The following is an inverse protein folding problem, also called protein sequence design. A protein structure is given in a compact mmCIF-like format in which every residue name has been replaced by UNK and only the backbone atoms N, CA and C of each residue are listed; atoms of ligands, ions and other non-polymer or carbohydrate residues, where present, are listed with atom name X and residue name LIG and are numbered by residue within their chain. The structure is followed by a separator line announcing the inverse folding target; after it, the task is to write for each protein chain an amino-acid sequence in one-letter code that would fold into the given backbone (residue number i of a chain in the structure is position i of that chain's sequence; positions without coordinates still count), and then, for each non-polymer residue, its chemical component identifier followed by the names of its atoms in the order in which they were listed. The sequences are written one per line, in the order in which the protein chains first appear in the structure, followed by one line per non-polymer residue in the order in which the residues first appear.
data_IF_033256408657
#
_entry.id   IF_033256408657
#
_cell.length_a   1.000
_cell.length_b   1.000
_cell.length_c   1.000
_cell.angle_alpha   90.00
_cell.angle_beta   90.00
_cell.angle_gamma   90.00
#
_symmetry.space_group_name_H-M   'P 1'
#
loop_
_entity.id
_entity.type
_entity.pdbx_description
1 polymer ?
#
# COMPACT_ATOMS: atom_id res chain seq x y z
N UNK A 1 -8.00 -13.33 -17.63
CA UNK A 1 -7.49 -14.56 -16.37
C UNK A 1 -6.43 -15.22 -17.26
N UNK A 2 -5.05 -15.51 -17.00
CA UNK A 2 -3.95 -16.23 -17.84
C UNK A 2 -4.18 -17.87 -17.57
N UNK A 3 -4.13 -18.36 -18.62
CA UNK A 3 -3.86 -19.86 -18.34
C UNK A 3 -2.90 -20.50 -17.36
N UNK A 4 -1.82 -19.96 -17.41
CA UNK A 4 -1.23 -20.17 -16.16
C UNK A 4 -1.26 -19.80 -14.93
N UNK A 5 -2.01 -18.90 -14.99
CA UNK A 5 -2.74 -18.75 -13.56
C UNK A 5 -3.84 -19.59 -12.99
N UNK A 6 -4.55 -19.94 -14.12
CA UNK A 6 -5.69 -20.57 -13.63
C UNK A 6 -4.85 -22.01 -13.60
N UNK A 7 -4.49 -22.63 -14.35
CA UNK A 7 -3.69 -23.92 -13.98
C UNK A 7 -3.41 -24.08 -13.05
N UNK A 8 -2.26 -23.76 -12.69
CA UNK A 8 -0.78 -23.65 -12.16
C UNK A 8 -0.93 -23.07 -10.62
N UNK A 9 -0.44 -21.74 -10.90
CA UNK A 9 -0.86 -20.92 -9.80
C UNK A 9 -1.94 -20.92 -8.70
N UNK A 10 -3.56 -20.77 -9.31
CA UNK A 10 -4.73 -21.23 -8.53
C UNK A 10 -4.68 -22.05 -7.68
N UNK A 11 -4.38 -23.43 -7.92
CA UNK A 11 -4.10 -24.63 -7.14
C UNK A 11 -3.40 -24.78 -5.98
N UNK A 12 -2.01 -24.22 -5.85
CA UNK A 12 -1.15 -23.93 -5.01
C UNK A 12 -1.78 -22.62 -4.20
N UNK A 13 -2.48 -21.71 -4.67
CA UNK A 13 -2.81 -21.05 -3.74
C UNK A 13 -4.13 -20.99 -3.05
N UNK A 14 -5.08 -22.07 -3.39
CA UNK A 14 -6.10 -22.45 -2.76
C UNK A 14 -5.51 -23.16 -1.54
N UNK A 15 -4.67 -23.54 -1.50
CA UNK A 15 -4.16 -25.15 -0.54
C UNK A 15 -3.48 -24.41 0.58
N UNK A 16 -2.65 -23.29 0.43
CA UNK A 16 -2.14 -22.63 1.40
C UNK A 16 -2.84 -21.75 2.22
N UNK A 17 -4.20 -21.18 2.17
CA UNK A 17 -4.83 -20.62 2.89
C UNK A 17 -4.87 -19.16 2.23
N UNK A 18 -5.77 -18.35 2.34
CA UNK A 18 -5.81 -17.43 1.93
C UNK A 18 -4.61 -16.45 2.28
N UNK A 19 -4.22 -15.69 3.79
CA UNK A 19 -3.20 -14.72 4.13
C UNK A 19 -1.71 -15.48 3.69
N UNK A 20 -1.42 -16.85 3.93
CA UNK A 20 -0.55 -17.19 3.55
C UNK A 20 0.07 -17.30 1.88
N UNK A 21 -1.19 -17.77 1.19
CA UNK A 21 -0.90 -17.92 -0.34
C UNK A 21 -0.71 -15.96 -0.73
N UNK A 22 -1.43 -14.83 -0.20
CA UNK A 22 -1.04 -13.80 -0.54
C UNK A 22 0.41 -13.25 -0.14
N UNK A 23 1.28 -13.70 1.24
CA UNK A 23 2.52 -13.30 1.92
C UNK A 23 3.49 -14.22 0.89
N UNK A 24 3.33 -15.66 0.29
CA UNK A 24 3.84 -16.15 -0.68
C UNK A 24 3.98 -15.37 -2.22
N UNK A 25 2.69 -14.85 -2.59
CA UNK A 25 2.92 -14.06 -3.61
C UNK A 25 3.93 -12.93 -3.67
N UNK A 26 4.11 -12.11 -2.70
CA UNK A 26 4.65 -10.87 -2.53
C UNK A 26 6.22 -11.10 -2.50
N UNK A 27 6.47 -12.34 -1.54
CA UNK A 27 7.88 -12.78 -1.30
C UNK A 27 8.59 -13.34 -2.81
N UNK A 28 7.11 -13.92 -3.63
CA UNK A 28 7.62 -14.43 -4.86
C UNK A 28 7.51 -13.03 -5.74
N UNK A 29 7.17 -12.42 -5.48
CA UNK A 29 7.38 -11.31 -6.47
C UNK A 29 8.74 -10.17 -6.18
N UNK A 30 8.76 -10.18 -4.66
CA UNK A 30 9.93 -9.29 -4.51
C UNK A 30 11.71 -10.34 -4.78
N UNK A 31 11.39 -11.68 -4.97
CA UNK A 31 12.79 -12.25 -5.08
C UNK A 31 12.46 -12.78 -6.46
N UNK A 32 11.71 -12.67 -7.70
CA UNK A 32 12.10 -12.07 -9.00
C UNK A 32 12.63 -11.29 -9.05
N UNK A 33 12.38 -10.24 -8.56
CA UNK A 33 13.55 -8.94 -9.22
C UNK A 33 15.04 -8.48 -8.61
N UNK A 34 15.60 -9.38 -8.63
CA UNK A 34 16.61 -10.24 -8.09
C UNK A 34 17.34 -11.15 -8.79
N UNK A 35 16.56 -11.74 -10.15
CA UNK A 35 16.73 -12.71 -11.34
C UNK A 35 17.50 -11.40 -12.27
N UNK A 36 18.32 -12.20 -12.22
CA UNK A 36 18.78 -10.97 -13.85
C UNK A 36 17.61 -10.82 -15.16
N UNK A 37 17.66 -9.89 -15.94
CA UNK A 37 16.52 -10.24 -17.15
C UNK A 37 15.03 -10.35 -16.18
N UNK A 38 14.81 -10.70 -15.25
CA UNK A 38 12.96 -11.15 -15.15
C UNK A 38 12.65 -9.71 -14.88
N UNK A 39 12.54 -8.37 -14.55
CA UNK A 39 12.30 -7.02 -14.63
C UNK A 39 11.47 -7.20 -16.26
N UNK A 40 12.83 -7.15 -16.70
CA UNK A 40 12.70 -7.18 -18.45
C UNK A 40 11.91 -7.45 -18.96
N UNK A 41 11.66 -8.77 -18.77
CA UNK A 41 10.42 -9.77 -19.20
C UNK A 41 9.19 -9.76 -18.66
N UNK A 42 9.22 -9.68 -17.55
CA UNK A 42 7.99 -9.22 -16.57
C UNK A 42 7.21 -8.12 -17.49
N UNK A 43 8.32 -6.97 -17.11
CA UNK A 43 7.37 -5.39 -18.08
C UNK A 43 7.26 -5.75 -19.58
N UNK A 44 8.18 -6.90 -20.28
CA UNK A 44 7.59 -6.77 -21.42
C UNK A 44 6.33 -7.77 -21.94
N UNK A 45 6.21 -8.61 -21.01
CA UNK A 45 4.41 -9.89 -20.75
C UNK A 45 3.65 -8.90 -20.39
N UNK A 46 3.76 -7.95 -19.11
CA UNK A 46 2.59 -7.37 -18.93
C UNK A 46 2.60 -5.76 -18.69
N UNK A 47 3.36 -4.85 -19.53
CA UNK A 47 3.28 -3.25 -19.93
C UNK A 47 2.43 -2.93 -20.67
N UNK A 48 1.49 -2.55 -20.10
CA UNK A 48 -0.20 -2.14 -20.91
C UNK A 48 0.78 -1.53 -21.96
N UNK A 49 0.20 -1.44 -23.07
CA UNK A 49 0.21 -0.94 -24.29
C UNK A 49 -0.36 1.41 -23.76
N UNK A 50 0.72 2.55 -23.70
CA UNK A 50 0.74 3.53 -22.82
C UNK A 50 -0.78 4.27 -23.17
N UNK A 51 -1.27 4.19 -21.93
CA UNK A 51 -2.52 5.82 -21.74
C UNK A 51 -1.91 6.71 -20.89
N UNK A 52 -0.88 7.07 -21.03
CA UNK A 52 0.07 8.33 -20.53
C UNK A 52 -0.99 9.19 -19.98
N UNK A 53 -0.83 9.42 -18.86
CA UNK A 53 -1.80 10.67 -18.34
C UNK A 53 -0.79 11.06 -17.19
N UNK A 54 -0.72 12.84 -17.05
CA UNK A 54 -0.51 13.74 -16.51
C UNK A 54 -1.52 14.60 -15.24
N UNK A 55 -0.98 14.10 -13.53
CA UNK A 55 -2.24 14.63 -12.97
C UNK A 55 -0.99 15.21 -11.62
N UNK A 56 -1.53 15.71 -10.92
CA UNK A 56 -1.19 16.33 -9.69
C UNK A 56 0.32 17.30 -10.26
N UNK A 57 0.90 17.35 -10.92
CA UNK A 57 2.08 17.37 -11.77
C UNK A 57 2.95 16.29 -11.55
N UNK A 58 2.52 15.16 -12.30
CA UNK A 58 3.06 13.82 -11.61
C UNK A 58 2.97 13.06 -13.18
N UNK A 59 3.50 12.39 -13.77
CA UNK A 59 3.45 11.72 -15.27
C UNK A 59 2.91 10.15 -14.41
N UNK A 60 2.19 9.81 -15.13
CA UNK A 60 1.74 8.17 -14.79
C UNK A 60 1.56 7.42 -16.27
N UNK A 61 2.13 6.31 -16.53
CA UNK A 61 2.38 5.73 -17.79
C UNK A 61 1.44 5.38 -18.29
N UNK A 62 0.40 4.88 -17.21
CA UNK A 62 -1.05 4.73 -17.34
C UNK A 62 -2.08 4.86 -16.11
N UNK A 63 -2.78 4.90 -16.36
CA UNK A 63 -4.13 4.98 -15.49
C UNK A 63 -4.25 4.05 -14.15
N UNK A 64 -3.70 2.84 -14.01
CA UNK A 64 -4.20 1.72 -13.40
C UNK A 64 -3.08 1.27 -12.55
N UNK A 65 -3.31 1.93 -11.16
CA UNK A 65 -2.96 1.93 -9.71
C UNK A 65 -2.90 0.46 -9.01
N UNK A 66 -1.89 0.02 -8.69
CA UNK A 66 -2.48 -0.92 -7.15
C UNK A 66 -2.72 -0.33 -6.05
N UNK A 67 -3.96 -0.49 -5.55
CA UNK A 67 -4.46 -0.07 -4.27
C UNK A 67 -3.76 -0.70 -3.28
N UNK A 68 -3.85 0.26 -2.27
CA UNK A 68 -3.67 -0.07 -0.78
C UNK A 68 -3.84 -1.05 -0.15
N UNK A 69 -3.43 -1.87 0.94
CA UNK A 69 -3.53 -3.55 1.57
C UNK A 69 -2.80 -4.42 0.70
N UNK A 70 -2.69 -4.58 -0.89
CA UNK A 70 -1.90 -5.58 -1.50
C UNK A 70 -0.44 -5.79 -0.87
N UNK A 71 0.31 -4.62 -0.84
CA UNK A 71 1.46 -4.29 -0.51
C UNK A 71 1.59 -3.76 0.69
N UNK A 72 1.36 -4.12 2.29
CA UNK A 72 1.47 -3.47 3.18
C UNK A 72 2.59 -2.35 4.03
N UNK A 73 3.56 -3.19 3.70
CA UNK A 73 5.23 -3.06 4.09
C UNK A 73 5.86 -2.28 2.90
N UNK A 74 5.89 -2.32 1.71
CA UNK A 74 6.26 -1.59 0.72
C UNK A 74 7.54 -3.36 0.24
N UNK A 75 7.02 -4.10 0.32
CA UNK A 75 7.95 -5.28 0.22
C UNK A 75 8.68 -5.78 -1.49
N UNK A 76 7.41 -5.12 -2.69
CA UNK A 76 7.81 -6.03 -3.47
C UNK A 76 7.48 -4.69 -4.46
N UNK A 77 7.61 -3.43 -4.31
CA UNK A 77 7.27 -2.28 -4.86
C UNK A 77 8.00 -2.39 -6.32
N UNK A 78 9.38 -2.55 -6.33
CA UNK A 78 9.76 -2.89 -7.48
C UNK A 78 9.08 -3.98 -8.96
N UNK A 79 8.67 -4.98 -8.31
CA UNK A 79 8.29 -6.13 -8.49
C UNK A 79 6.42 -5.20 -9.15
N UNK A 80 5.99 -4.99 -8.48
CA UNK A 80 4.49 -3.89 -8.99
C UNK A 80 4.81 -3.23 -9.79
N UNK A 81 5.32 -2.67 -9.96
CA UNK A 81 6.23 -1.36 -11.27
C UNK A 81 6.24 -2.76 -12.46
N UNK A 82 7.28 -3.87 -12.65
CA UNK A 82 7.61 -4.34 -13.14
C UNK A 82 6.17 -5.45 -14.21
N UNK A 83 5.42 -4.86 -13.11
CA UNK A 83 4.01 -5.85 -13.86
C UNK A 83 2.84 -4.87 -14.71
N UNK A 84 3.66 -3.44 -14.47
CA UNK A 84 2.76 -2.72 -15.45
C UNK A 84 1.84 -1.50 -14.89
N UNK A 85 1.89 -1.66 -13.17
CA UNK A 85 1.06 -0.58 -12.67
C UNK A 85 1.42 0.47 -12.77
N UNK A 86 0.78 1.81 -13.11
CA UNK A 86 1.01 3.03 -13.67
C UNK A 86 1.30 4.02 -12.16
N UNK A 87 0.84 3.70 -11.12
CA UNK A 87 1.54 3.70 -9.60
C UNK A 87 0.83 2.95 -8.50
N UNK A 88 1.56 3.39 -7.79
CA UNK A 88 1.37 1.97 -6.43
C UNK A 88 0.77 2.62 -4.95
N UNK A 89 -0.02 2.34 -4.48
CA UNK A 89 -0.34 2.79 -3.19
C UNK A 89 -0.13 1.22 -2.32
N UNK A 90 0.89 2.05 -1.16
CA UNK A 90 1.53 1.15 -0.57
C UNK A 90 0.67 1.47 1.42
N UNK A 91 0.25 0.26 1.70
CA UNK A 91 0.00 0.95 3.12
C UNK A 91 -1.16 -0.26 3.27
N UNK A 92 -2.09 0.19 4.42
CA UNK A 92 -1.78 1.51 5.20
C UNK A 92 -0.64 1.24 6.38
N UNK A 93 -0.29 2.28 6.68
CA UNK A 93 0.94 2.78 7.57
C UNK A 93 0.51 3.35 8.98
N UNK A 94 0.54 3.15 9.82
CA UNK A 94 0.51 3.70 11.08
C UNK A 94 1.64 4.14 12.06
N UNK A 95 1.36 5.50 12.54
CA UNK A 95 2.10 5.68 13.47
C UNK A 95 3.41 4.54 13.93
N UNK A 96 2.40 3.77 14.96
CA UNK A 96 2.96 2.62 15.83
C UNK A 96 2.72 1.03 14.65
N UNK A 97 3.83 0.31 14.37
CA UNK A 97 3.95 -0.92 14.55
C UNK A 97 2.76 -1.93 14.96
N UNK A 98 2.15 -2.43 14.10
CA UNK A 98 1.11 -3.24 14.61
C UNK A 98 0.76 -4.47 14.29
N UNK A 99 0.61 -5.25 15.21
CA UNK A 99 0.70 -7.27 14.25
C UNK A 99 -1.23 -7.04 13.54
N UNK A 100 -1.84 -6.03 13.50
CA UNK A 100 -3.59 -6.44 13.41
C UNK A 100 -4.10 -7.23 14.07
N UNK A 101 -5.35 -7.85 13.64
CA UNK A 101 -6.47 -8.33 14.27
C UNK A 101 -5.97 -9.96 14.54
N UNK A 102 -6.38 -10.38 15.44
CA UNK A 102 -5.54 -11.87 15.54
C UNK A 102 -6.33 -12.58 14.52
N UNK A 103 -5.68 -13.76 13.85
CA UNK A 103 -5.65 -14.76 12.70
C UNK A 103 -6.82 -16.03 13.58
N UNK A 104 -7.56 -16.12 12.24
CA UNK A 104 -7.58 -16.16 11.29
C UNK A 104 -8.20 -14.73 10.68
N UNK A 105 -8.07 -13.89 9.70
CA UNK A 105 -8.38 -13.17 9.68
C UNK A 105 -8.41 -12.56 8.03
N UNK A 106 -8.61 -13.10 7.45
CA UNK A 106 -8.49 -13.68 5.73
C UNK A 106 -9.05 -15.15 5.39
N UNK A 107 -10.07 -14.46 4.79
CA UNK A 107 -11.26 -15.69 4.30
C UNK A 107 -11.48 -15.64 2.65
N UNK A 108 -11.11 -16.65 2.13
CA UNK A 108 -11.68 -16.64 0.45
C UNK A 108 -12.48 -17.55 0.30
N UNK A 109 -13.76 -17.05 -0.27
CA UNK A 109 -15.22 -17.80 -0.89
C UNK A 109 -15.03 -18.30 -2.50
N UNK A 110 -14.60 -19.40 -2.59
CA UNK A 110 -13.98 -20.26 -3.95
C UNK A 110 -15.28 -19.87 -5.18
N UNK A 111 -16.78 -20.19 -4.18
CA UNK A 111 -17.44 -20.19 -4.83
C UNK A 111 -18.34 -18.80 -5.49
N UNK A 112 -18.20 -17.54 -4.42
CA UNK A 112 -18.75 -16.66 -4.59
C UNK A 112 -17.67 -15.61 -5.31
N UNK A 113 -16.35 -16.25 -5.88
CA UNK A 113 -14.82 -15.37 -6.42
C UNK A 113 -14.95 -13.87 -5.03
N UNK A 114 -15.00 -14.14 -3.96
CA UNK A 114 -14.72 -13.26 -2.95
C UNK A 114 -13.61 -13.39 -2.05
N UNK A 115 -13.29 -12.66 -1.18
CA UNK A 115 -12.05 -12.14 -0.56
C UNK A 115 -12.98 -11.01 0.62
N UNK A 116 -12.89 -11.66 2.19
CA UNK A 116 -13.29 -11.36 3.11
C UNK A 116 -12.43 -11.07 4.19
N UNK A 117 -11.95 -10.08 4.75
CA UNK A 117 -10.97 -9.49 5.59
C UNK A 117 -11.35 -8.99 6.51
N UNK A 118 -10.80 -8.96 8.17
CA UNK A 118 -10.65 -8.30 8.85
C UNK A 118 -9.17 -7.69 9.13
N UNK A 119 -8.29 -7.33 8.57
CA UNK A 119 -6.74 -7.50 9.10
C UNK A 119 -5.89 -6.67 10.03
N UNK A 120 -6.93 -5.24 10.27
CA UNK A 120 -6.28 -4.44 11.74
C UNK A 120 -5.56 -3.53 10.81
N UNK A 121 -4.74 -3.08 9.81
CA UNK A 121 -4.09 -2.47 9.83
C UNK A 121 -2.13 -2.94 10.26
N UNK A 122 -1.98 -4.39 10.14
CA UNK A 122 -0.97 -5.44 10.01
C UNK A 122 0.31 -4.63 9.56
N UNK A 123 1.10 -3.59 10.19
CA UNK A 123 2.10 -2.90 9.07
C UNK A 123 3.44 -3.12 10.37
N UNK A 124 4.31 -2.75 10.08
CA UNK A 124 5.46 -2.34 10.31
C UNK A 124 5.71 -1.04 11.58
N UNK A 125 4.91 0.08 11.36
CA UNK A 125 5.11 1.27 11.61
C UNK A 125 5.86 2.45 10.77
N UNK A 126 5.74 3.72 11.13
CA UNK A 126 6.43 4.76 9.77
C UNK A 126 8.17 4.28 10.29
N UNK A 127 8.50 3.91 11.19
CA UNK A 127 9.81 4.33 11.31
C UNK A 127 10.92 3.21 10.42
N UNK A 128 10.41 1.52 10.48
CA UNK A 128 10.98 0.57 9.96
C UNK A 128 10.41 1.08 8.79
N UNK A 129 9.18 1.64 7.53
CA UNK A 129 8.80 1.87 6.85
C UNK A 129 9.55 2.92 5.51
N UNK A 130 10.24 4.13 6.52
CA UNK A 130 11.11 4.62 6.35
C UNK A 130 12.29 4.48 5.97
N UNK A 131 12.86 3.56 6.74
CA UNK A 131 14.28 2.86 6.78
C UNK A 131 14.20 1.75 5.16
N UNK A 132 13.15 1.27 5.26
CA UNK A 132 12.87 0.13 4.04
C UNK A 132 12.84 1.63 2.62
N UNK A 133 11.87 2.11 2.93
CA UNK A 133 11.98 3.31 1.51
C UNK A 133 13.27 3.76 1.45
N UNK A 134 13.90 4.03 2.60
CA UNK A 134 15.67 4.64 2.39
C UNK A 134 16.46 3.93 1.57
N UNK A 135 16.25 2.89 2.00
CA UNK A 135 17.25 1.66 1.42
C UNK A 135 16.48 1.30 0.10
N UNK A 136 15.58 1.71 -0.74
CA UNK A 136 15.08 1.23 -2.11
C UNK A 136 15.72 2.53 -2.45
N UNK A 137 15.31 3.82 -1.95
CA UNK A 137 15.63 5.00 -2.88
C UNK A 137 16.96 4.90 -2.93
N UNK A 138 18.05 4.32 -1.77
CA UNK A 138 19.84 4.41 -2.34
C UNK A 138 19.92 3.58 -2.95
N UNK A 139 19.46 2.59 -4.09
CA UNK A 139 19.81 1.65 -4.71
C UNK A 139 19.55 2.16 -6.46
N UNK A 140 20.64 1.47 -6.76
CA UNK A 140 20.75 1.81 -8.09
C UNK A 140 19.55 1.78 -9.35
N UNK A 141 18.47 1.38 -8.76
CA UNK A 141 17.64 0.87 -9.29
C UNK A 141 15.50 1.12 -8.22
N UNK A 142 16.16 2.76 -8.43
CA UNK A 142 14.46 3.29 -7.84
C UNK A 142 13.68 2.67 -8.91
N UNK A 143 12.35 2.76 -8.07
CA UNK A 143 10.49 2.78 -8.83
C UNK A 143 10.45 3.91 -9.41
N UNK A 144 10.25 3.91 -10.72
CA UNK A 144 10.17 5.14 -11.66
C UNK A 144 8.95 5.60 -11.57
N UNK A 145 7.69 4.96 -11.42
CA UNK A 145 5.79 5.01 -11.07
C UNK A 145 6.35 5.58 -9.63
N UNK A 146 4.75 7.15 -9.79
CA UNK A 146 4.87 7.42 -8.55
C UNK A 146 4.23 6.75 -7.73
N UNK A 147 4.72 6.60 -6.03
CA UNK A 147 4.50 5.91 -4.85
C UNK A 147 3.97 7.16 -3.86
N UNK A 148 2.23 6.12 -3.77
CA UNK A 148 1.18 6.58 -2.68
C UNK A 148 1.49 5.94 -1.59
N UNK A 149 1.43 6.90 -0.57
CA UNK A 149 1.19 6.04 1.13
C UNK A 149 0.06 6.26 1.51
N UNK A 150 -0.67 5.12 1.77
CA UNK A 150 -1.78 5.11 2.69
C UNK A 150 -1.62 5.43 3.68
N UNK A 151 -2.49 6.10 4.64
CA UNK A 151 -2.07 6.22 6.34
C UNK A 151 -3.24 5.84 6.89
N UNK A 152 -3.04 5.25 7.82
CA UNK A 152 -4.13 4.82 9.14
C UNK A 152 -3.45 5.21 10.16
N UNK A 153 -4.86 5.05 11.18
CA UNK A 153 -4.37 5.40 12.77
C UNK A 153 -4.44 4.15 13.38
N UNK A 154 -3.25 4.25 14.64
CA UNK A 154 -2.88 3.41 14.89
C UNK A 154 -3.98 3.11 15.84
N UNK A 155 -4.28 1.66 16.22
CA UNK A 155 -5.07 1.08 17.18
C UNK A 155 -4.96 1.51 18.49
N UNK A 156 -3.61 1.22 18.98
CA UNK A 156 -3.21 2.18 20.20
C UNK A 156 -3.94 3.43 20.79
N UNK A 157 -3.73 4.27 19.50
CA UNK A 157 -3.89 6.22 19.73
C UNK A 157 -5.23 6.34 20.02
N UNK A 158 -5.80 7.19 21.17
CA UNK A 158 -6.95 7.58 21.31
C UNK A 158 -7.43 8.90 20.04
N UNK A 159 -8.93 8.32 19.99
CA UNK A 159 -9.08 9.00 18.63
C UNK A 159 -9.26 10.47 18.67
N UNK A 160 -9.20 11.05 19.75
CA UNK A 160 -8.73 12.45 20.18
C UNK A 160 -7.21 12.95 19.43
N UNK A 161 -6.28 11.88 19.32
CA UNK A 161 -4.99 11.83 18.72
C UNK A 161 -4.76 11.42 17.93
N UNK A 162 -6.00 11.25 16.91
CA UNK A 162 -5.67 11.06 15.52
C UNK A 162 -4.69 12.05 14.80
N UNK A 163 -4.99 13.18 15.02
CA UNK A 163 -4.23 13.86 13.98
C UNK A 163 -2.78 13.95 14.36
N UNK A 164 -2.55 13.66 15.72
CA UNK A 164 -0.46 13.53 15.97
C UNK A 164 -0.18 12.55 15.58
N UNK A 165 -0.96 11.49 15.31
CA UNK A 165 -0.41 9.89 15.35
C UNK A 165 -0.57 9.91 13.25
N UNK A 166 -1.15 10.60 12.34
CA UNK A 166 -1.20 10.67 10.74
C UNK A 166 0.00 11.72 10.82
N UNK A 167 0.14 13.20 11.48
CA UNK A 167 1.01 14.06 11.23
C UNK A 167 2.47 13.37 11.64
N UNK A 168 2.45 12.58 12.56
CA UNK A 168 3.97 11.91 12.86
C UNK A 168 4.07 11.11 11.70
N UNK A 169 3.07 10.00 10.94
CA UNK A 169 3.37 9.20 9.77
C UNK A 169 4.02 9.87 8.84
N UNK A 170 3.16 10.89 8.14
CA UNK A 170 3.59 11.71 7.22
C UNK A 170 4.94 12.45 7.48
N UNK A 171 5.02 12.88 8.80
CA UNK A 171 6.77 13.94 8.89
C UNK A 171 7.57 12.81 8.78
N UNK A 172 7.31 11.42 8.94
CA UNK A 172 8.59 10.29 9.14
C UNK A 172 8.54 9.58 7.62
N UNK A 173 7.90 10.19 6.66
CA UNK A 173 7.63 9.56 5.06
C UNK A 173 7.20 10.41 3.85
N UNK A 174 7.66 11.94 4.24
CA UNK A 174 7.16 12.72 3.37
C UNK A 174 8.37 12.45 2.19
N UNK A 175 9.67 12.47 2.66
CA UNK A 175 11.13 11.98 1.72
C UNK A 175 10.51 11.22 0.74
N UNK A 176 9.56 10.08 0.90
CA UNK A 176 9.59 8.93 -0.47
C UNK A 176 8.41 8.95 -0.81
N UNK A 177 7.07 9.61 -0.55
CA UNK A 177 6.17 9.82 -1.23
C UNK A 177 6.16 11.27 -2.27
N UNK A 178 4.93 10.42 -3.27
CA UNK A 178 4.53 11.21 -4.05
C UNK A 178 3.30 11.65 -4.18
N UNK A 179 2.47 11.21 -3.20
CA UNK A 179 1.09 11.48 -3.26
C UNK A 179 1.03 10.66 -1.58
N UNK A 180 0.77 11.37 -0.64
CA UNK A 180 -0.25 10.92 0.41
C UNK A 180 -1.80 10.38 0.90
N UNK A 181 -2.52 9.08 1.38
CA UNK A 181 -3.67 8.59 1.37
C UNK A 181 -4.21 9.00 2.57
N UNK A 182 -5.08 9.97 3.54
CA UNK A 182 -5.44 10.07 4.80
C UNK A 182 -6.61 8.56 4.85
N UNK A 183 -6.34 7.82 5.23
CA UNK A 183 -7.67 5.95 4.99
C UNK A 183 -8.54 6.92 6.51
N UNK A 184 -9.69 7.02 6.37
CA UNK A 184 -10.62 7.14 7.89
C UNK A 184 -11.88 5.78 7.28
N UNK A 185 -11.57 5.42 6.63
CA UNK A 185 -12.71 4.26 5.83
C UNK A 185 -12.59 2.81 6.67
N UNK A 186 -11.51 2.66 6.94
CA UNK A 186 -11.33 1.37 7.50
C UNK A 186 -12.41 0.37 8.89
N UNK A 187 -13.39 -0.30 8.71
CA UNK A 187 -13.96 -0.94 9.46
C UNK A 187 -13.53 -1.62 10.39
N UNK A 188 -12.06 -2.19 10.38
CA UNK A 188 -11.15 -2.98 11.22
C UNK A 188 -10.74 -2.39 12.14
N UNK A 189 -10.85 -1.08 12.62
CA UNK A 189 -10.04 -0.05 13.55
C UNK A 189 -11.05 0.49 14.33
N UNK A 190 -11.61 0.35 15.59
CA UNK A 190 -12.88 0.58 16.57
C UNK A 190 -12.34 2.41 16.69
N UNK A 191 -13.68 2.87 15.92
CA UNK A 191 -13.80 4.24 15.89
C UNK A 191 -13.11 5.00 14.73
N UNK A 192 -12.48 4.25 13.84
CA UNK A 192 -12.00 5.41 12.93
C UNK A 192 -12.73 5.90 11.89
N UNK A 193 -13.98 4.91 11.91
CA UNK A 193 -14.79 5.98 10.69
C UNK A 193 -15.66 7.11 11.34
N UNK A 194 -15.67 7.43 12.66
CA UNK A 194 -15.93 8.74 13.71
C UNK A 194 -15.49 10.01 13.00
N UNK A 195 -13.83 9.73 12.47
CA UNK A 195 -12.94 10.83 12.20
C UNK A 195 -13.53 11.25 10.75
N UNK A 196 -14.82 10.36 10.08
CA UNK A 196 -15.22 11.26 8.82
C UNK A 196 -16.42 12.44 9.10
N UNK A 197 -16.44 12.99 10.38
CA UNK A 197 -17.34 14.25 10.59
C UNK A 197 -16.25 14.96 10.24
N UNK A 198 -17.13 16.32 10.01
CA UNK A 198 -15.96 17.17 9.69
C UNK A 198 -15.49 17.82 10.49
N UNK A 199 -15.23 18.04 11.64
CA UNK A 199 -14.50 18.47 12.98
C UNK A 199 -13.21 17.69 12.97
N UNK A 200 -13.59 16.68 13.10
CA UNK A 200 -12.38 15.16 13.19
C UNK A 200 -11.08 15.07 11.74
N UNK A 201 -12.19 15.54 10.19
CA UNK A 201 -11.19 15.23 9.14
C UNK A 201 -10.40 16.30 9.18
N UNK A 202 -11.42 17.53 9.38
CA UNK A 202 -10.48 19.23 9.22
C UNK A 202 -8.69 18.78 9.98
N UNK A 203 -8.98 18.63 11.10
CA UNK A 203 -8.20 18.13 12.21
C UNK A 203 -6.81 17.61 11.79
N UNK A 204 -7.46 16.64 11.52
CA UNK A 204 -6.59 15.06 10.78
C UNK A 204 -5.94 15.92 9.53
N UNK A 205 -6.63 16.80 8.61
CA UNK A 205 -5.80 16.92 7.62
C UNK A 205 -5.10 18.13 7.54
N UNK A 206 -5.41 19.13 8.66
CA UNK A 206 -4.33 20.12 9.33
C UNK A 206 -3.49 19.83 9.82
N UNK A 207 -3.26 19.05 10.66
CA UNK A 207 -2.09 18.03 11.31
C UNK A 207 -1.34 17.49 9.63
N UNK A 208 -1.48 16.88 9.40
CA UNK A 208 -0.99 16.17 7.72
C UNK A 208 -0.24 17.23 7.28
N UNK A 209 -0.94 18.34 6.83
CA UNK A 209 -0.35 19.32 6.06
C UNK A 209 0.60 19.77 6.12
N UNK A 210 0.78 20.29 7.48
CA UNK A 210 1.73 21.38 8.50
C UNK A 210 3.14 19.83 8.20
N UNK A 211 2.85 19.01 8.77
CA UNK A 211 3.72 17.52 8.81
C UNK A 211 4.22 17.24 7.03
N UNK A 212 3.22 17.92 6.38
CA UNK A 212 4.17 17.50 5.18
C UNK A 212 4.92 18.81 4.29
N UNK A 213 6.29 18.48 4.13
CA UNK A 213 7.32 19.34 4.50
C UNK A 213 7.63 19.69 2.60
N UNK A 214 7.35 18.05 1.81
CA UNK A 214 7.56 18.42 0.43
C UNK A 214 6.28 19.17 -0.03
N UNK A 215 4.79 19.40 0.19
CA UNK A 215 3.94 19.47 -0.21
C UNK A 215 3.13 19.07 -1.35
N UNK A 216 3.76 17.50 -1.16
CA UNK A 216 3.27 16.41 -1.87
C UNK A 216 1.59 16.41 -1.82
N UNK A 217 0.81 16.23 -3.11
CA UNK A 217 -0.41 15.74 -2.68
C UNK A 217 -1.15 15.08 -2.06
N UNK A 218 -2.25 15.61 -1.40
CA UNK A 218 -2.88 14.74 -0.45
C UNK A 218 -4.06 14.35 -0.74
N UNK A 219 -4.85 13.08 -0.67
CA UNK A 219 -5.45 12.43 -0.93
C UNK A 219 -6.57 12.02 0.20
N UNK A 220 -8.12 12.21 0.45
CA UNK A 220 -8.70 11.58 1.34
C UNK A 220 -9.72 10.42 1.03
N UNK A 221 -9.56 9.33 1.67
CA UNK A 221 -10.24 8.08 1.45
C UNK A 221 -11.40 7.45 2.48
N UNK A 222 -12.69 7.67 2.46
CA UNK A 222 -13.60 7.64 2.85
C UNK A 222 -14.81 6.95 2.68
#
# INVERSE_FOLDING_TARGET
MGLLFRYFSRPVYAILGSERSHNFALKSLKLITYVPFSKAIISFIYKPKGLPVHYFDMDFPNPLGLAAGMDKKGEALSGWESLGFGFIEMGGITSDAQPGNPKPRMFRSHRNHALVNRMGFNNPGREATAGRLAKLFQSKKPIQVPLFINLGKSKATPIEKADEDYAQTVSSLHEFADAFVINVSSPNTPGLRSLQSPEQLKKVIEASQIANQNNVPMLVKI
#
